data_IF_515460737667
#
_entry.id   IF_515460737667
#
_cell.length_a   1.000
_cell.length_b   1.000
_cell.length_c   1.000
_cell.angle_alpha   90.00
_cell.angle_beta   90.00
_cell.angle_gamma   90.00
#
_symmetry.space_group_name_H-M   'P 1'
#
loop_
_entity.id
_entity.type
_entity.pdbx_description
1 polymer ?
#
# COMPACT_ATOMS: atom_id res chain seq x y z
N UNK A 1 37.33 -16.61 -9.86
CA UNK A 1 36.85 -16.72 -10.85
C UNK A 1 35.97 -17.95 -11.61
N UNK A 2 35.04 -18.35 -11.55
CA UNK A 2 34.65 -19.79 -12.24
C UNK A 2 34.74 -19.80 -13.83
N UNK A 3 35.39 -20.81 -14.24
CA UNK A 3 35.39 -21.25 -15.72
C UNK A 3 34.07 -21.44 -16.53
N UNK A 4 33.78 -20.79 -17.39
CA UNK A 4 32.26 -20.92 -18.27
C UNK A 4 33.05 -22.39 -18.64
N UNK A 5 31.66 -23.04 -18.57
CA UNK A 5 31.33 -24.11 -18.75
C UNK A 5 31.33 -24.12 -20.56
N UNK A 6 31.75 -24.86 -21.31
CA UNK A 6 31.90 -25.12 -22.86
C UNK A 6 30.72 -25.54 -23.77
N UNK A 7 30.04 -25.21 -24.55
CA UNK A 7 28.85 -25.23 -25.40
C UNK A 7 28.86 -26.89 -24.84
N UNK A 8 29.75 -27.78 -25.30
CA UNK A 8 30.04 -29.19 -25.68
C UNK A 8 29.51 -29.87 -24.48
N UNK A 9 30.12 -29.29 -23.10
CA UNK A 9 30.34 -30.07 -21.96
C UNK A 9 28.99 -29.63 -21.41
N UNK A 10 28.03 -28.58 -22.29
CA UNK A 10 26.29 -28.57 -21.63
C UNK A 10 25.72 -29.68 -22.39
N UNK A 11 26.03 -29.51 -23.66
CA UNK A 11 25.40 -30.60 -24.55
C UNK A 11 25.36 -32.16 -24.64
N UNK A 12 26.61 -32.59 -23.50
CA UNK A 12 27.02 -33.70 -22.72
C UNK A 12 25.76 -34.28 -21.43
N UNK A 13 25.96 -33.10 -20.97
CA UNK A 13 25.32 -33.05 -19.33
C UNK A 13 23.54 -32.92 -20.09
N UNK A 14 23.29 -32.74 -21.15
CA UNK A 14 21.63 -32.46 -21.70
C UNK A 14 21.35 -34.05 -21.69
N UNK A 15 22.32 -34.93 -22.78
CA UNK A 15 22.00 -36.17 -23.34
C UNK A 15 22.51 -37.21 -22.01
N UNK A 16 23.16 -37.28 -21.31
CA UNK A 16 23.35 -37.94 -20.00
C UNK A 16 22.02 -37.98 -19.06
N UNK A 17 21.01 -36.53 -19.02
CA UNK A 17 20.15 -36.46 -18.67
C UNK A 17 18.37 -36.65 -19.10
N UNK A 18 19.19 -37.51 -20.59
CA UNK A 18 18.09 -38.08 -21.22
C UNK A 18 17.52 -37.22 -22.61
N UNK A 19 17.98 -36.22 -23.10
CA UNK A 19 17.89 -35.03 -23.99
C UNK A 19 18.57 -35.77 -25.13
N UNK A 20 17.82 -36.05 -26.05
CA UNK A 20 17.90 -36.70 -27.78
C UNK A 20 17.57 -35.95 -28.56
N UNK A 21 18.60 -35.35 -29.25
CA UNK A 21 18.36 -34.24 -30.72
C UNK A 21 17.52 -34.88 -31.64
N UNK A 22 16.51 -35.45 -31.42
CA UNK A 22 16.29 -36.32 -33.17
C UNK A 22 15.59 -35.04 -33.24
N UNK A 23 16.32 -34.27 -34.48
CA UNK A 23 15.78 -33.48 -35.20
C UNK A 23 14.36 -33.41 -36.30
N UNK A 24 13.14 -34.39 -35.28
CA UNK A 24 12.41 -34.78 -36.24
C UNK A 24 10.95 -33.50 -35.45
N UNK A 25 11.09 -33.06 -34.28
CA UNK A 25 10.56 -32.18 -33.49
C UNK A 25 10.49 -30.44 -33.84
N UNK A 26 11.22 -30.11 -34.98
CA UNK A 26 11.34 -28.37 -35.02
C UNK A 26 10.49 -28.03 -35.66
N UNK A 27 8.68 -27.87 -35.14
CA UNK A 27 7.88 -27.19 -35.81
C UNK A 27 8.26 -25.22 -35.09
N UNK A 28 7.70 -24.48 -36.31
CA UNK A 28 8.05 -23.04 -35.50
C UNK A 28 6.75 -22.69 -34.54
N UNK A 29 6.19 -23.83 -33.79
CA UNK A 29 4.77 -23.55 -32.93
C UNK A 29 5.73 -23.28 -31.69
N UNK A 30 4.97 -22.11 -31.50
CA UNK A 30 5.62 -21.77 -29.79
C UNK A 30 5.52 -23.19 -28.82
N UNK A 31 6.32 -23.50 -27.97
CA UNK A 31 6.65 -24.22 -26.97
C UNK A 31 5.75 -23.61 -25.70
N UNK A 32 4.60 -23.51 -25.63
CA UNK A 32 3.79 -23.27 -24.20
C UNK A 32 4.87 -23.99 -23.39
N UNK A 33 4.70 -23.40 -22.12
CA UNK A 33 5.00 -24.15 -20.90
C UNK A 33 3.62 -24.00 -19.97
N UNK A 34 3.12 -24.85 -19.49
CA UNK A 34 1.81 -25.73 -18.64
C UNK A 34 1.90 -24.36 -17.72
N UNK A 35 0.55 -23.73 -17.78
CA UNK A 35 0.02 -23.02 -16.69
C UNK A 35 0.03 -23.24 -15.38
N UNK A 36 -0.35 -22.62 -14.42
CA UNK A 36 -0.52 -23.24 -13.24
C UNK A 36 -2.37 -23.19 -13.10
N UNK A 37 -3.18 -24.39 -12.74
CA UNK A 37 -3.92 -24.76 -13.01
C UNK A 37 -5.57 -23.50 -12.65
N UNK A 38 -5.40 -22.98 -11.91
CA UNK A 38 -6.13 -21.35 -11.78
C UNK A 38 -6.28 -19.96 -12.70
N UNK A 39 -4.95 -20.44 -13.57
CA UNK A 39 -5.09 -20.00 -14.74
C UNK A 39 -4.81 -20.40 -16.00
N UNK A 40 -5.08 -21.84 -16.12
CA UNK A 40 -5.59 -22.97 -17.58
C UNK A 40 -6.88 -22.03 -17.93
N UNK A 41 -7.43 -22.46 -16.96
CA UNK A 41 -9.64 -21.71 -17.71
C UNK A 41 -9.51 -20.87 -18.05
N UNK A 42 -8.67 -19.70 -17.44
CA UNK A 42 -9.18 -18.39 -17.57
C UNK A 42 -8.05 -17.91 -19.19
N UNK A 43 -7.34 -18.60 -19.25
CA UNK A 43 -6.60 -18.83 -20.57
C UNK A 43 -6.92 -19.18 -21.59
N UNK A 44 -7.65 -20.48 -21.46
CA UNK A 44 -8.12 -21.05 -22.28
C UNK A 44 -9.39 -20.73 -22.88
N UNK A 45 -10.07 -19.99 -22.20
CA UNK A 45 -11.48 -19.10 -22.22
C UNK A 45 -10.84 -17.46 -23.21
N UNK A 46 -9.97 -17.24 -22.62
CA UNK A 46 -9.37 -15.90 -23.45
C UNK A 46 -8.55 -16.53 -24.51
N UNK A 47 -8.10 -17.27 -24.78
CA UNK A 47 -7.63 -17.95 -26.23
C UNK A 47 -8.57 -18.36 -27.06
N UNK A 48 -9.74 -18.86 -26.56
CA UNK A 48 -11.18 -19.35 -27.67
C UNK A 48 -12.10 -17.66 -27.77
N UNK A 49 -11.49 -16.61 -26.66
CA UNK A 49 -12.02 -15.43 -27.38
C UNK A 49 -10.92 -14.74 -28.11
N UNK A 50 -9.95 -15.05 -28.30
CA UNK A 50 -8.95 -14.33 -28.80
C UNK A 50 -9.02 -15.21 -30.77
N UNK A 51 -8.72 -16.45 -30.20
CA UNK A 51 -8.84 -16.97 -32.06
C UNK A 51 -9.90 -16.86 -32.69
N UNK A 52 -11.33 -17.19 -31.71
CA UNK A 52 -12.88 -16.66 -32.14
C UNK A 52 -13.10 -15.27 -32.01
N UNK A 53 -12.85 -14.38 -31.28
CA UNK A 53 -13.41 -12.82 -31.80
C UNK A 53 -12.41 -12.01 -32.27
N UNK A 54 -10.83 -12.48 -32.60
CA UNK A 54 -10.16 -11.01 -33.56
C UNK A 54 -11.03 -11.20 -35.09
N UNK A 55 -11.62 -12.48 -35.68
CA UNK A 55 -11.88 -12.57 -36.71
C UNK A 55 -13.49 -12.16 -36.41
N UNK A 56 -14.40 -12.71 -35.91
CA UNK A 56 -15.89 -12.73 -35.41
C UNK A 56 -15.96 -11.17 -35.58
N UNK A 57 -15.32 -10.39 -34.98
CA UNK A 57 -15.87 -8.73 -34.60
C UNK A 57 -15.99 -7.85 -36.09
N UNK A 58 -15.00 -8.65 -36.55
CA UNK A 58 -14.97 -7.52 -38.06
C UNK A 58 -16.42 -8.29 -38.96
N UNK A 59 -16.25 -9.78 -38.65
CA UNK A 59 -17.39 -10.23 -39.39
C UNK A 59 -18.74 -10.19 -39.08
N UNK A 60 -19.36 -9.84 -38.10
CA UNK A 60 -20.15 -8.95 -37.19
C UNK A 60 -20.70 -7.84 -37.35
N UNK A 61 -19.60 -7.26 -38.30
CA UNK A 61 -19.95 -5.60 -37.80
C UNK A 61 -19.89 -4.77 -35.86
N UNK A 62 -18.87 -5.76 -35.29
CA UNK A 62 -19.39 -5.20 -33.85
C UNK A 62 -18.42 -3.73 -33.93
N UNK A 63 -19.34 -2.62 -33.17
CA UNK A 63 -18.73 -1.36 -33.23
C UNK A 63 -17.43 -1.39 -32.26
N UNK A 64 -16.15 -0.63 -33.21
CA UNK A 64 -14.48 -0.03 -32.51
C UNK A 64 -15.12 1.11 -31.57
N UNK A 65 -15.70 1.64 -31.34
CA UNK A 65 -16.32 2.58 -30.35
C UNK A 65 -15.82 2.70 -29.15
N UNK A 66 -15.02 3.26 -28.34
CA UNK A 66 -14.46 2.94 -27.43
C UNK A 66 -15.49 3.63 -26.57
N UNK A 67 -16.01 3.46 -25.52
CA UNK A 67 -16.87 4.11 -24.90
C UNK A 67 -16.36 5.64 -24.52
N UNK A 68 -17.07 6.27 -24.02
CA UNK A 68 -16.71 7.82 -23.97
C UNK A 68 -16.14 7.86 -22.41
N UNK A 69 -14.99 8.39 -22.49
CA UNK A 69 -14.12 8.71 -21.48
C UNK A 69 -14.19 9.57 -20.55
N UNK A 70 -14.95 9.47 -18.97
CA UNK A 70 -15.78 10.52 -18.14
C UNK A 70 -14.10 10.69 -16.65
N UNK A 71 -14.13 11.76 -16.43
CA UNK A 71 -12.90 12.40 -15.23
C UNK A 71 -13.54 12.73 -14.43
N UNK A 72 -13.17 12.66 -13.10
CA UNK A 72 -13.38 12.94 -11.58
C UNK A 72 -12.73 13.93 -11.40
N UNK A 73 -13.07 15.04 -11.51
CA UNK A 73 -12.65 17.11 -11.39
C UNK A 73 -12.74 17.16 -9.85
N UNK A 74 -11.96 18.01 -9.41
CA UNK A 74 -12.25 18.88 -7.93
C UNK A 74 -13.23 18.95 -7.74
N UNK A 75 -14.21 19.82 -8.64
CA UNK A 75 -16.09 20.08 -8.16
C UNK A 75 -16.46 18.92 -8.46
N UNK A 76 -16.51 17.65 -9.44
CA UNK A 76 -17.43 16.04 -9.30
C UNK A 76 -17.27 15.85 -7.87
N UNK A 77 -15.84 15.59 -7.28
CA UNK A 77 -15.51 15.26 -6.19
C UNK A 77 -15.91 15.78 -5.06
N UNK A 78 -16.14 17.27 -4.48
CA UNK A 78 -16.65 17.93 -3.86
C UNK A 78 -18.24 17.69 -4.25
N UNK A 79 -19.13 17.48 -5.00
CA UNK A 79 -20.76 17.28 -4.37
C UNK A 79 -20.88 15.31 -4.19
N UNK A 80 -19.28 14.62 -4.61
CA UNK A 80 -19.83 13.30 -3.72
C UNK A 80 -19.51 13.97 -2.42
N UNK A 81 -18.41 14.80 -2.00
CA UNK A 81 -18.10 14.39 -0.24
C UNK A 81 -19.12 15.53 0.25
N UNK A 82 -20.34 16.54 -0.27
CA UNK A 82 -21.34 17.07 -0.18
C UNK A 82 -22.49 15.99 -0.07
N UNK A 83 -22.45 15.69 -1.32
CA UNK A 83 -24.11 14.31 -0.53
C UNK A 83 -23.62 13.21 0.08
N UNK A 84 -22.57 12.56 0.11
CA UNK A 84 -21.83 12.12 1.97
C UNK A 84 -21.76 12.31 3.03
N UNK A 85 -21.65 13.42 3.28
CA UNK A 85 -21.65 14.28 4.41
C UNK A 85 -22.96 15.44 4.52
N UNK A 86 -23.61 15.96 4.03
CA UNK A 86 -24.39 17.09 3.65
C UNK A 86 -26.03 16.79 3.60
N UNK A 87 -25.98 15.99 2.18
CA UNK A 87 -27.06 16.26 1.54
C UNK A 87 -27.69 14.51 1.08
N UNK A 88 -27.06 13.64 2.43
CA UNK A 88 -27.55 12.32 2.41
C UNK A 88 -28.72 12.07 3.03
N UNK A 89 -29.80 11.36 2.51
CA UNK A 89 -30.45 10.77 2.52
C UNK A 89 -30.38 9.56 3.03
N UNK A 90 -29.54 8.50 2.18
CA UNK A 90 -29.52 7.40 2.52
C UNK A 90 -28.91 6.84 3.99
N UNK A 91 -30.09 5.81 4.71
CA UNK A 91 -29.54 5.22 5.74
C UNK A 91 -28.63 4.53 5.83
N UNK A 92 -27.44 4.28 6.04
CA UNK A 92 -26.56 3.54 6.07
C UNK A 92 -26.75 2.64 7.32
N UNK A 93 -26.47 1.35 6.99
CA UNK A 93 -26.60 0.27 8.06
C UNK A 93 -25.31 1.01 9.14
N UNK A 94 -24.38 1.45 8.83
CA UNK A 94 -23.28 1.95 10.23
C UNK A 94 -22.88 3.36 9.23
N UNK A 95 -23.14 4.53 10.67
CA UNK A 95 -21.98 5.64 10.04
C UNK A 95 -20.44 5.36 9.52
N UNK A 96 -19.57 4.07 10.14
CA UNK A 96 -18.53 3.95 9.79
C UNK A 96 -18.18 3.38 7.90
N UNK A 97 -19.43 3.36 7.89
CA UNK A 97 -19.37 2.88 5.90
C UNK A 97 -19.34 4.26 5.14
N UNK A 98 -19.45 6.01 5.65
CA UNK A 98 -19.23 7.05 5.24
C UNK A 98 -17.69 6.80 5.41
N UNK A 99 -17.48 6.89 6.70
CA UNK A 99 -16.03 6.94 6.69
C UNK A 99 -15.39 6.55 5.95
N UNK A 100 -15.18 4.88 5.63
CA UNK A 100 -14.66 3.59 4.88
C UNK A 100 -14.79 4.58 3.56
N UNK A 101 -15.83 4.98 2.95
CA UNK A 101 -15.96 5.08 1.42
C UNK A 101 -15.34 6.67 1.33
N UNK A 102 -15.67 7.81 1.67
CA UNK A 102 -14.55 9.03 2.08
C UNK A 102 -13.31 8.60 1.96
N UNK A 103 -12.45 7.59 2.99
CA UNK A 103 -11.63 7.94 2.93
C UNK A 103 -10.67 7.13 1.40
N UNK A 104 -11.20 5.75 1.16
CA UNK A 104 -11.19 4.85 0.14
C UNK A 104 -10.85 5.79 -1.39
N UNK A 105 -12.15 7.23 -1.48
CA UNK A 105 -12.56 7.93 -2.42
C UNK A 105 -10.76 8.70 -2.63
N UNK A 106 -10.86 9.52 -1.33
CA UNK A 106 -9.30 10.08 -1.30
C UNK A 106 -7.96 8.76 -1.70
N UNK A 107 -8.05 7.84 -1.43
CA UNK A 107 -6.97 6.83 -1.75
C UNK A 107 -7.32 7.09 -3.38
N UNK A 108 -8.17 7.31 -3.70
CA UNK A 108 -8.02 6.97 -5.66
C UNK A 108 -8.59 8.52 -6.39
N UNK A 109 -8.31 9.06 -5.43
CA UNK A 109 -8.42 10.45 -6.33
C UNK A 109 -7.46 10.99 -5.77
N UNK A 110 -6.62 10.88 -4.62
CA UNK A 110 -4.92 11.40 -4.55
C UNK A 110 -3.78 10.41 -4.99
N UNK A 111 -4.50 9.57 -5.68
CA UNK A 111 -3.29 8.35 -5.80
C UNK A 111 -3.63 7.61 -6.91
N UNK A 112 -3.06 6.97 -8.08
CA UNK A 112 -3.36 6.70 -9.27
C UNK A 112 -3.48 5.46 -8.82
N UNK A 113 -4.13 4.62 -8.00
CA UNK A 113 -4.27 3.40 -7.18
C UNK A 113 -5.16 2.83 -8.13
N UNK A 114 -5.31 1.49 -8.46
CA UNK A 114 -6.30 0.63 -9.07
C UNK A 114 -7.25 0.05 -7.85
N UNK A 115 -8.57 -0.08 -8.34
CA UNK A 115 -9.33 -0.55 -7.54
C UNK A 115 -8.82 -2.25 -6.56
N UNK A 116 -8.25 -2.82 -7.53
CA UNK A 116 -7.51 -3.90 -7.05
C UNK A 116 -6.55 -3.87 -6.13
N UNK A 117 -5.72 -2.77 -5.96
CA UNK A 117 -4.61 -2.76 -5.88
C UNK A 117 -5.25 -2.15 -3.89
N UNK A 118 -6.17 -1.71 -3.52
CA UNK A 118 -6.58 -1.11 -2.57
C UNK A 118 -7.68 -2.02 -2.29
N UNK A 119 -8.83 -2.90 -2.70
CA UNK A 119 -9.95 -3.71 -2.81
C UNK A 119 -9.61 -5.44 -3.09
N UNK A 120 -10.38 -5.88 -2.76
CA UNK A 120 -10.02 -7.41 -3.47
C UNK A 120 -10.87 -7.37 -5.56
N UNK A 121 -9.74 -7.59 -6.09
CA UNK A 121 -9.94 -7.67 -7.34
C UNK A 121 -10.89 -8.58 -8.00
N UNK A 122 -12.26 -8.24 -8.76
CA UNK A 122 -12.90 -9.87 -9.15
C UNK A 122 -12.14 -10.88 -10.04
N UNK A 123 -10.93 -10.12 -10.67
CA UNK A 123 -10.25 -11.29 -11.22
C UNK A 123 -9.18 -11.84 -10.12
N UNK A 124 -9.39 -11.85 -8.66
CA UNK A 124 -9.02 -12.57 -7.99
C UNK A 124 -9.70 -12.88 -7.04
N UNK A 125 -10.85 -12.98 -6.64
CA UNK A 125 -11.77 -12.98 -6.00
C UNK A 125 -11.88 -14.32 -4.80
N UNK A 126 -11.70 -14.44 -3.86
CA UNK A 126 -11.38 -15.12 -2.49
C UNK A 126 -9.99 -15.27 -2.05
N UNK A 127 -8.96 -14.77 -2.73
CA UNK A 127 -8.15 -14.56 -1.79
C UNK A 127 -7.60 -13.63 -1.25
N UNK A 128 -8.30 -12.57 -0.33
CA UNK A 128 -8.33 -11.71 0.49
C UNK A 128 -7.22 -10.20 0.07
N UNK A 129 -7.17 -10.34 -1.11
CA UNK A 129 -5.95 -9.99 -1.83
C UNK A 129 -6.42 -8.15 -1.88
N UNK A 130 -5.23 -7.34 -1.31
CA UNK A 130 -5.69 -5.92 -1.40
C UNK A 130 -4.52 -5.23 -0.27
N UNK A 131 -5.31 -3.80 0.13
CA UNK A 131 -4.46 -3.16 1.18
C UNK A 131 -4.60 -3.41 2.58
N UNK A 132 -3.62 -3.99 3.50
CA UNK A 132 -3.27 -4.50 4.53
C UNK A 132 -2.50 -3.00 5.40
N UNK A 133 -2.55 -3.42 6.73
CA UNK A 133 -1.70 -2.54 7.71
C UNK A 133 -0.22 -2.90 7.46
N UNK A 134 0.54 -4.14 7.07
CA UNK A 134 1.63 -4.25 6.67
C UNK A 134 2.21 -3.79 5.61
N UNK A 135 1.22 -3.17 4.68
CA UNK A 135 1.53 -2.56 3.57
C UNK A 135 1.39 -0.89 3.50
N UNK A 136 1.51 -0.42 5.04
CA UNK A 136 1.51 1.08 5.24
C UNK A 136 2.20 1.51 6.40
N UNK A 137 2.60 2.49 6.22
CA UNK A 137 3.28 3.52 7.44
C UNK A 137 2.92 4.68 7.80
N UNK A 138 2.67 4.65 8.95
CA UNK A 138 1.94 6.26 9.54
C UNK A 138 3.49 6.83 10.46
N UNK A 139 3.13 7.94 10.07
CA UNK A 139 4.33 8.66 10.73
C UNK A 139 4.41 10.25 11.56
N UNK A 140 4.78 10.71 12.39
CA UNK A 140 4.32 12.35 12.16
C UNK A 140 5.53 13.26 11.81
N UNK A 141 5.13 14.10 11.42
CA UNK A 141 6.68 14.82 10.65
C UNK A 141 6.52 16.45 11.34
N UNK A 142 7.62 16.71 11.80
CA UNK A 142 8.01 18.35 11.87
C UNK A 142 8.43 19.32 11.11
N UNK A 143 8.01 20.18 10.86
CA UNK A 143 8.08 21.02 9.48
C UNK A 143 7.70 22.38 10.43
N UNK A 144 8.40 23.72 10.16
CA UNK A 144 8.33 24.94 10.99
C UNK A 144 7.22 24.88 11.91
N UNK A 145 8.34 24.05 13.36
CA UNK A 145 7.73 23.60 14.53
C UNK A 145 6.14 23.44 14.55
N UNK A 146 5.99 22.81 13.42
CA UNK A 146 4.11 22.55 13.16
C UNK A 146 4.10 20.72 12.97
N UNK A 147 3.65 20.29 13.45
CA UNK A 147 3.12 18.49 13.54
C UNK A 147 2.59 18.44 12.09
N UNK A 148 2.98 17.42 11.37
CA UNK A 148 1.90 17.14 10.14
C UNK A 148 1.86 15.21 10.04
N UNK A 149 0.73 14.81 9.80
CA UNK A 149 1.10 13.30 9.82
C UNK A 149 0.75 13.39 8.41
N UNK A 150 1.31 12.29 8.31
CA UNK A 150 1.82 11.43 6.87
C UNK A 150 1.89 9.63 6.56
N UNK A 151 0.62 9.79 5.91
CA UNK A 151 0.68 8.14 5.73
C UNK A 151 1.42 7.36 4.29
N UNK A 152 1.65 6.17 4.34
CA UNK A 152 2.99 6.03 3.41
C UNK A 152 1.65 4.39 3.18
N UNK A 153 1.08 4.79 1.67
CA UNK A 153 0.32 3.99 1.29
C UNK A 153 1.41 2.99 -0.23
N UNK A 154 2.14 2.11 0.25
CA UNK A 154 2.87 0.65 -0.68
C UNK A 154 1.62 0.18 -1.65
N UNK A 155 1.45 -0.03 -2.71
CA UNK A 155 0.43 -0.95 -3.72
C UNK A 155 1.43 -1.87 -4.28
N UNK A 156 1.04 -2.85 -3.36
CA UNK A 156 1.66 -4.16 -3.26
C UNK A 156 1.23 -5.28 -4.16
N UNK A 157 0.20 -4.70 -4.61
CA UNK A 157 -0.19 -5.77 -5.90
C UNK A 157 -0.42 -4.66 -7.51
N UNK A 158 0.74 -3.59 -7.59
CA UNK A 158 0.69 -3.04 -8.79
C UNK A 158 0.92 -3.86 -10.00
N UNK A 159 0.09 -3.88 -11.29
CA UNK A 159 0.40 -4.25 -12.03
C UNK A 159 1.02 -4.61 -12.82
N UNK A 160 1.77 -5.47 -13.20
CA UNK A 160 3.39 -5.99 -13.47
C UNK A 160 4.79 -5.74 -12.73
N UNK A 161 4.49 -5.92 -11.66
CA UNK A 161 5.07 -5.82 -10.50
C UNK A 161 5.46 -6.69 -9.33
N UNK A 162 4.41 -8.17 -9.81
CA UNK A 162 4.80 -9.06 -9.04
C UNK A 162 5.53 -9.69 -8.26
N UNK A 163 6.84 -9.87 -9.53
CA UNK A 163 8.44 -10.41 -8.76
C UNK A 163 9.10 -9.10 -8.39
N UNK A 164 8.57 -7.66 -8.57
CA UNK A 164 9.87 -6.60 -8.15
C UNK A 164 8.97 -5.92 -7.32
N UNK A 165 9.35 -6.46 -5.90
CA UNK A 165 8.92 -5.97 -4.74
C UNK A 165 9.71 -4.49 -3.87
N UNK A 166 10.71 -4.69 -4.88
CA UNK A 166 11.48 -2.76 -4.60
C UNK A 166 10.60 -1.90 -5.53
N UNK A 167 10.65 -2.41 -6.33
CA UNK A 167 10.04 -1.13 -7.37
C UNK A 167 8.30 -0.92 -7.09
N UNK A 168 7.74 -1.49 -6.37
CA UNK A 168 6.26 -1.54 -5.61
C UNK A 168 6.29 0.09 -5.73
N UNK A 169 5.69 0.92 -6.14
CA UNK A 169 5.59 2.50 -6.01
C UNK A 169 4.97 2.40 -4.93
N UNK A 170 5.57 3.52 -3.89
CA UNK A 170 4.91 3.85 -2.18
C UNK A 170 4.31 5.63 -2.54
N UNK A 171 2.94 6.09 -2.23
CA UNK A 171 2.02 6.96 -2.35
C UNK A 171 1.91 7.36 -1.25
N UNK A 172 2.62 8.69 -0.60
CA UNK A 172 2.12 9.44 0.26
C UNK A 172 0.83 10.70 0.56
N UNK A 173 0.13 10.20 1.45
CA UNK A 173 -0.85 11.26 1.73
C UNK A 173 0.12 12.22 3.10
N UNK A 174 -0.64 13.01 2.69
CA UNK A 174 -0.73 14.10 4.76
C UNK A 174 -1.43 15.28 4.64
N UNK A 175 -1.15 15.95 5.95
CA UNK A 175 -2.60 16.62 6.91
C UNK A 175 -2.10 17.92 6.51
N UNK A 176 -1.22 18.65 6.09
CA UNK A 176 -1.91 20.09 5.68
C UNK A 176 -1.96 20.38 4.67
N UNK A 177 -3.09 20.52 4.44
CA UNK A 177 -4.09 21.14 3.41
C UNK A 177 -4.50 22.52 3.55
N UNK A 178 -3.46 23.60 3.44
CA UNK A 178 -4.09 24.64 4.04
C UNK A 178 -4.93 25.25 3.06
N UNK A 179 -6.07 26.04 3.83
CA UNK A 179 -6.87 26.95 2.94
C UNK A 179 -8.04 26.27 2.45
N UNK A 180 -8.12 24.79 3.06
CA UNK A 180 -8.85 23.90 2.45
C UNK A 180 -10.00 23.18 3.16
N UNK A 181 -11.13 23.06 2.87
CA UNK A 181 -12.09 22.67 3.66
C UNK A 181 -11.91 20.66 4.38
N UNK A 182 -12.38 20.72 5.64
CA UNK A 182 -11.42 20.12 6.69
C UNK A 182 -12.20 18.22 5.79
N UNK A 183 -13.09 18.52 5.17
CA UNK A 183 -13.14 16.73 4.21
C UNK A 183 -12.24 16.60 3.16
N UNK A 184 -11.70 17.02 2.54
CA UNK A 184 -10.36 16.80 1.62
C UNK A 184 -9.64 16.47 2.76
N UNK A 185 -8.96 16.84 3.56
CA UNK A 185 -8.25 16.28 4.56
C UNK A 185 -8.15 14.61 4.55
N UNK A 186 -7.08 14.22 3.97
CA UNK A 186 -7.11 12.48 4.05
C UNK A 186 -6.84 11.93 5.41
N UNK A 187 -6.10 12.84 6.01
CA UNK A 187 -5.84 12.16 7.51
C UNK A 187 -7.25 12.18 8.46
N UNK A 188 -7.88 12.88 8.03
CA UNK A 188 -9.12 13.15 9.21
C UNK A 188 -10.23 11.45 8.92
N UNK A 189 -10.44 11.06 8.14
CA UNK A 189 -11.22 9.86 7.69
C UNK A 189 -10.16 8.37 7.82
N UNK A 190 -8.46 8.70 7.59
CA UNK A 190 -7.90 7.57 8.05
C UNK A 190 -7.53 7.42 9.58
N UNK A 191 -7.20 8.24 10.18
CA UNK A 191 -7.29 8.30 12.07
C UNK A 191 -8.76 8.21 12.29
N UNK A 192 -9.45 8.02 12.09
CA UNK A 192 -11.12 7.45 12.33
C UNK A 192 -11.13 5.98 12.61
N UNK A 193 -10.34 5.56 11.19
CA UNK A 193 -10.27 4.46 10.69
C UNK A 193 -9.50 3.53 11.58
N UNK A 194 -8.00 4.01 12.24
CA UNK A 194 -6.62 3.31 12.69
C UNK A 194 -7.04 3.80 14.08
N UNK A 195 -7.56 4.53 14.82
CA UNK A 195 -8.11 4.47 15.99
C UNK A 195 -9.47 3.72 16.17
N UNK A 196 -10.22 3.72 15.61
CA UNK A 196 -11.59 2.42 15.42
C UNK A 196 -10.53 0.81 15.47
N UNK A 197 -9.81 0.61 14.84
CA UNK A 197 -9.31 -0.31 14.57
C UNK A 197 -8.11 -0.95 16.01
N UNK A 198 -7.82 0.31 16.87
CA UNK A 198 -6.51 0.04 17.49
C UNK A 198 -5.64 -0.18 16.87
N UNK A 199 -5.24 0.18 15.82
CA UNK A 199 -3.81 -0.34 15.05
C UNK A 199 -2.87 0.38 15.12
N UNK A 200 -3.13 1.64 16.07
CA UNK A 200 -1.57 2.63 16.20
C UNK A 200 -1.05 1.88 17.42
N UNK A 201 0.01 1.73 17.20
CA UNK A 201 0.86 0.95 18.81
C UNK A 201 1.10 2.14 19.75
N UNK A 202 0.95 1.75 21.27
CA UNK A 202 0.43 2.80 22.33
C UNK A 202 -0.15 3.89 22.23
N UNK A 203 -1.06 4.26 21.08
CA UNK A 203 -2.01 5.11 20.88
C UNK A 203 -3.37 5.18 20.48
N UNK A 204 -4.35 5.53 21.81
CA UNK A 204 -5.56 4.85 21.52
C UNK A 204 -6.65 5.88 21.23
N UNK A 205 -6.25 7.59 21.39
CA UNK A 205 -7.21 8.71 21.27
C UNK A 205 -6.56 9.78 20.34
N UNK A 206 -7.16 10.16 19.67
CA UNK A 206 -7.17 11.31 18.58
C UNK A 206 -6.20 12.65 19.47
N UNK A 207 -6.59 13.02 20.57
CA UNK A 207 -5.46 13.69 21.84
C UNK A 207 -4.19 13.14 21.58
N UNK A 208 -4.49 11.96 21.58
CA UNK A 208 -2.72 11.24 22.43
C UNK A 208 -2.25 11.53 20.68
N UNK A 209 -2.18 11.08 19.72
CA UNK A 209 -2.04 11.18 18.17
C UNK A 209 -1.27 12.34 17.59
N UNK A 210 -2.28 13.21 18.36
CA UNK A 210 -2.25 14.91 17.78
C UNK A 210 -1.09 15.58 18.59
N UNK A 211 -0.67 15.19 20.21
CA UNK A 211 0.19 15.47 21.05
C UNK A 211 1.78 14.69 20.82
N UNK A 212 1.36 13.57 19.71
CA UNK A 212 3.07 12.99 19.96
C UNK A 212 4.09 14.36 19.33
N UNK A 213 5.46 14.14 19.79
CA UNK A 213 6.58 14.75 19.47
C UNK A 213 7.43 13.83 19.18
N UNK A 214 8.26 14.34 18.08
CA UNK A 214 9.59 13.28 17.90
C UNK A 214 10.57 14.12 18.94
N UNK A 215 11.55 12.85 19.05
CA UNK A 215 12.88 12.94 19.94
C UNK A 215 13.02 14.86 19.39
N UNK A 216 14.04 15.43 20.13
CA UNK A 216 14.31 16.58 19.77
C UNK A 216 15.52 16.54 18.85
N UNK A 217 16.31 15.24 18.14
CA UNK A 217 17.47 15.44 17.58
C UNK A 217 16.12 14.76 16.13
N UNK A 218 14.72 14.92 16.11
CA UNK A 218 14.49 14.02 14.85
C UNK A 218 13.61 14.74 14.45
N UNK A 219 13.17 14.92 12.64
CA UNK A 219 12.82 15.83 12.32
C UNK A 219 11.13 15.15 11.94
N UNK A 220 10.86 13.47 12.19
CA UNK A 220 9.76 13.17 12.29
C UNK A 220 10.15 11.66 13.53
N UNK A 221 9.19 10.87 13.89
CA UNK A 221 8.63 9.99 14.37
C UNK A 221 7.68 8.74 13.44
N UNK A 222 8.01 7.60 13.86
CA UNK A 222 7.31 6.34 12.87
C UNK A 222 6.27 6.08 13.61
N UNK A 223 5.36 5.94 13.32
CA UNK A 223 4.28 5.19 14.53
C UNK A 223 3.83 3.65 14.30
N UNK A 224 4.34 2.82 14.91
CA UNK A 224 4.22 1.66 14.57
C UNK A 224 2.51 0.97 14.58
N UNK A 225 2.67 0.40 13.57
CA UNK A 225 1.50 -0.67 13.76
C UNK A 225 1.22 -1.98 15.30
N UNK A 226 0.04 -2.25 16.09
CA UNK A 226 -0.02 -2.99 16.44
C UNK A 226 0.09 -4.36 15.65
N UNK A 227 0.91 -5.16 16.02
CA UNK A 227 1.57 -6.82 16.03
C UNK A 227 0.05 -7.39 15.31
N UNK A 228 -1.15 -7.45 15.68
CA UNK A 228 -2.28 -8.13 15.48
C UNK A 228 -3.15 -7.44 14.55
N UNK A 229 -3.11 -6.35 14.41
CA UNK A 229 -3.37 -5.45 12.55
C UNK A 229 -2.69 -5.77 11.70
N UNK A 230 -1.51 -6.41 11.61
CA UNK A 230 -0.63 -5.67 10.38
C UNK A 230 -1.32 -6.98 8.95
N UNK A 231 -1.55 -7.58 9.59
CA UNK A 231 -2.47 -8.68 8.54
C UNK A 231 -3.97 -8.31 8.00
N UNK A 232 -4.42 -7.43 9.08
CA UNK A 232 -5.63 -7.48 8.72
C UNK A 232 -5.92 -6.14 7.66
N UNK A 233 -7.04 -6.10 6.58
CA UNK A 233 -7.20 -5.03 5.48
C UNK A 233 -7.79 -3.80 6.38
N UNK A 234 -7.08 -2.59 5.45
CA UNK A 234 -7.70 -1.38 6.27
C UNK A 234 -8.98 -0.68 5.48
N UNK A 235 -9.64 -1.53 5.09
CA UNK A 235 -10.74 -1.53 4.28
C UNK A 235 -11.47 -2.61 4.56
N UNK A 236 -11.83 -3.11 5.78
CA UNK A 236 -12.61 -4.15 5.53
C UNK A 236 -13.61 -4.14 4.75
N UNK A 237 -14.28 -5.42 4.78
CA UNK A 237 -15.76 -5.74 4.82
C UNK A 237 -16.88 -5.16 6.33
N UNK A 238 -17.61 -4.52 5.65
CA UNK A 238 -18.78 -4.36 6.88
C UNK A 238 -19.75 -5.78 7.42
N UNK A 239 -19.78 -5.88 8.30
CA UNK A 239 -20.46 -7.35 8.62
C UNK A 239 -22.26 -6.49 8.86
N UNK A 240 -23.08 -7.59 8.74
CA UNK A 240 -23.98 -7.06 9.15
C UNK A 240 -24.55 -7.08 11.15
N UNK A 241 -23.66 -7.46 11.31
CA UNK A 241 -23.92 -7.63 12.92
C UNK A 241 -22.69 -6.43 13.69
N UNK A 242 -22.08 -5.69 12.92
CA UNK A 242 -21.55 -4.29 14.06
C UNK A 242 -19.99 -4.61 13.91
N UNK A 243 -19.51 -5.52 13.36
CA UNK A 243 -18.25 -5.65 13.19
C UNK A 243 -17.57 -5.54 12.09
N UNK A 244 -16.71 -4.71 11.63
CA UNK A 244 -15.61 -4.88 10.36
C UNK A 244 -14.61 -6.54 10.72
N UNK A 245 -15.07 -7.05 9.29
CA UNK A 245 -14.87 -8.35 9.12
C UNK A 245 -13.41 -8.09 9.11
N UNK A 246 -12.85 -9.41 9.05
CA UNK A 246 -11.21 -9.44 8.65
C UNK A 246 -11.26 -10.01 7.16
N UNK A 247 -12.37 -9.67 6.71
CA UNK A 247 -12.00 -9.54 5.03
C UNK A 247 -11.91 -8.70 4.51
N UNK A 248 -10.99 -8.68 2.94
CA UNK A 248 -11.42 -7.39 2.54
C UNK A 248 -12.76 -7.03 1.39
N UNK A 249 -12.83 -5.54 1.61
CA UNK A 249 -13.92 -5.24 0.84
C UNK A 249 -13.58 -5.62 -0.25
N UNK A 250 -14.67 -6.04 -1.59
CA UNK A 250 -14.50 -6.49 -2.71
C UNK A 250 -14.37 -5.51 -3.35
N UNK A 251 -13.81 -5.11 -4.70
CA UNK A 251 -13.91 -4.14 -5.96
C UNK A 251 -15.28 -3.79 -6.33
N UNK A 252 -15.66 -5.10 -6.18
CA UNK A 252 -17.76 -5.10 -6.83
C UNK A 252 -18.12 -4.16 -6.46
N UNK A 253 -18.34 -4.38 -4.49
CA UNK A 253 -18.49 -3.69 -3.69
C UNK A 253 -18.60 -2.31 -3.74
N UNK A 254 -17.59 -2.03 -3.24
CA UNK A 254 -16.72 -0.41 -3.66
C UNK A 254 -17.29 0.43 -4.90
N UNK A 255 -17.46 -0.71 -6.08
CA UNK A 255 -18.19 0.51 -7.16
C UNK A 255 -19.10 0.47 -7.45
N UNK A 256 -19.96 -0.43 -6.62
CA UNK A 256 -21.67 -0.24 -6.39
C UNK A 256 -22.04 0.86 -5.25
N UNK A 257 -21.12 1.09 -4.35
CA UNK A 257 -21.16 1.98 -3.21
C UNK A 257 -21.15 3.54 -3.92
N UNK A 258 -19.82 3.46 -5.03
CA UNK A 258 -19.63 4.74 -5.58
C UNK A 258 -20.83 4.99 -6.86
N UNK A 259 -21.52 3.92 -7.35
CA UNK A 259 -22.63 4.17 -8.78
C UNK A 259 -23.48 4.80 -7.58
N UNK A 260 -24.05 4.20 -6.67
CA UNK A 260 -25.07 4.83 -5.83
C UNK A 260 -24.84 6.41 -5.62
N UNK A 261 -24.04 6.75 -4.73
CA UNK A 261 -23.67 7.49 -4.27
C UNK A 261 -23.69 9.06 -5.21
N UNK A 262 -22.81 8.35 -6.57
CA UNK A 262 -23.12 9.41 -8.16
C UNK A 262 -24.25 9.62 -8.20
N UNK A 263 -24.99 8.40 -8.41
CA UNK A 263 -26.73 8.55 -8.54
C UNK A 263 -27.25 10.15 -7.63
N UNK A 264 -27.03 9.07 -6.29
CA UNK A 264 -27.26 10.45 -5.24
C UNK A 264 -27.19 11.73 -5.43
N UNK A 265 -25.92 12.10 -5.76
CA UNK A 265 -25.57 13.46 -6.03
C UNK A 265 -25.82 14.41 -7.41
N UNK A 266 -27.18 13.48 -8.26
CA UNK A 266 -27.45 13.85 -9.12
C UNK A 266 -26.25 13.87 -10.86
N UNK A 267 -25.41 12.55 -10.22
CA UNK A 267 -24.13 12.69 -11.55
C UNK A 267 -25.17 11.92 -12.53
N UNK A 268 -25.37 11.97 -13.92
CA UNK A 268 -26.00 11.35 -15.04
C UNK A 268 -25.39 9.84 -15.19
N UNK A 269 -23.95 10.41 -15.59
CA UNK A 269 -22.74 8.94 -15.55
C UNK A 269 -22.21 8.88 -14.33
N UNK A 270 -22.22 7.32 -13.59
CA UNK A 270 -21.72 7.02 -12.21
C UNK A 270 -20.07 7.39 -12.54
N UNK A 271 -19.49 7.92 -11.90
CA UNK A 271 -17.79 7.72 -11.56
C UNK A 271 -17.64 6.80 -10.70
N UNK A 272 -16.37 6.07 -11.99
CA UNK A 272 -15.77 5.19 -12.12
C UNK A 272 -13.71 5.19 -11.03
N UNK A 273 -13.79 4.11 -10.02
CA UNK A 273 -11.63 4.25 -10.00
C UNK A 273 -11.18 4.84 -11.13
N UNK A 274 -11.68 4.51 -12.40
CA UNK A 274 -11.13 4.69 -13.67
C UNK A 274 -10.99 6.01 -14.01
N UNK A 275 -11.83 6.47 -13.77
CA UNK A 275 -12.60 8.21 -13.94
C UNK A 275 -11.50 8.79 -13.05
N UNK A 276 -11.37 8.85 -11.84
CA UNK A 276 -10.48 9.31 -10.68
C UNK A 276 -8.85 9.21 -11.24
N UNK A 277 -8.83 7.94 -11.47
CA UNK A 277 -7.06 7.41 -11.50
C UNK A 277 -6.85 8.41 -13.28
N UNK A 278 -7.44 8.18 -14.27
CA UNK A 278 -7.55 9.17 -15.24
C UNK A 278 -7.28 11.18 -14.82
N UNK A 279 -8.45 11.45 -13.95
CA UNK A 279 -8.13 12.51 -13.85
C UNK A 279 -6.30 12.92 -12.93
N UNK A 280 -6.34 12.05 -11.79
CA UNK A 280 -5.20 12.16 -11.32
C UNK A 280 -3.45 12.22 -11.90
N UNK A 281 -4.07 11.62 -13.41
CA UNK A 281 -2.62 11.45 -14.73
C UNK A 281 -2.58 12.82 -14.98
N UNK A 282 -3.60 13.25 -15.42
CA UNK A 282 -3.55 14.49 -15.90
C UNK A 282 -3.20 16.06 -15.06
N UNK A 283 -3.44 16.15 -13.79
CA UNK A 283 -3.43 16.68 -13.10
C UNK A 283 -1.51 16.93 -12.14
N UNK A 284 -1.47 15.53 -12.34
CA UNK A 284 0.16 15.34 -12.35
C UNK A 284 0.96 16.16 -13.22
N UNK A 285 0.41 16.30 -14.50
CA UNK A 285 0.58 15.99 -16.18
C UNK A 285 0.88 17.41 -16.06
N UNK A 286 -0.27 18.49 -15.60
CA UNK A 286 0.10 20.04 -15.91
C UNK A 286 0.72 20.53 -15.16
N UNK A 287 1.30 20.17 -13.78
CA UNK A 287 2.06 20.91 -12.97
C UNK A 287 3.55 21.06 -13.46
N UNK A 288 3.87 20.97 -14.71
CA UNK A 288 5.87 21.65 -14.61
C UNK A 288 6.58 20.10 -14.38
N UNK A 289 6.29 18.80 -14.40
CA UNK A 289 6.93 18.09 -14.05
C UNK A 289 7.34 17.52 -15.78
N UNK A 290 8.54 17.83 -16.15
CA UNK A 290 9.05 17.66 -17.42
C UNK A 290 9.14 16.10 -17.71
N UNK A 291 8.80 15.61 -19.34
CA UNK A 291 8.96 14.38 -19.53
C UNK A 291 10.43 14.11 -19.41
N UNK A 292 11.64 14.83 -19.45
CA UNK A 292 12.92 14.42 -18.63
C UNK A 292 12.88 14.34 -17.25
N UNK A 293 12.03 15.45 -16.48
CA UNK A 293 12.04 15.62 -14.74
C UNK A 293 11.23 14.00 -14.65
N UNK A 294 10.17 13.52 -15.18
CA UNK A 294 10.09 11.92 -15.07
C UNK A 294 10.70 10.85 -15.43
N UNK A 295 12.12 11.65 -16.18
CA UNK A 295 12.98 10.24 -16.66
C UNK A 295 14.37 10.42 -15.64
N UNK A 296 14.66 11.76 -14.88
CA UNK A 296 15.36 11.79 -14.01
C UNK A 296 14.93 11.71 -12.70
N UNK A 297 13.70 11.67 -12.22
CA UNK A 297 13.43 10.60 -11.71
C UNK A 297 13.12 9.34 -11.97
N UNK A 298 13.30 9.18 -13.10
CA UNK A 298 14.14 8.03 -13.48
C UNK A 298 15.80 8.05 -12.86
N UNK A 299 16.51 8.49 -13.99
CA UNK A 299 18.16 8.97 -13.76
C UNK A 299 18.79 7.91 -14.44
N UNK A 300 18.93 8.22 -16.31
CA UNK A 300 19.90 7.27 -16.72
C UNK A 300 19.16 7.65 -18.44
N UNK A 301 20.68 7.35 -19.38
CA UNK A 301 20.55 7.21 -21.15
C UNK A 301 19.82 5.86 -21.63
N UNK A 302 19.84 5.03 -20.30
CA UNK A 302 18.97 3.61 -20.26
C UNK A 302 18.54 3.21 -19.56
N UNK A 303 17.06 2.95 -19.63
CA UNK A 303 15.84 3.55 -19.03
C UNK A 303 15.72 2.29 -18.10
N UNK A 304 16.21 1.54 -18.36
CA UNK A 304 15.92 -0.24 -17.79
C UNK A 304 17.01 -0.29 -16.15
N UNK A 305 18.29 0.15 -16.26
CA UNK A 305 19.04 -0.26 -15.27
C UNK A 305 18.67 0.79 -14.06
N UNK A 306 18.24 1.99 -14.21
CA UNK A 306 18.15 2.92 -13.80
C UNK A 306 17.04 3.20 -12.33
N UNK A 307 15.87 2.74 -13.29
CA UNK A 307 14.14 2.62 -12.49
C UNK A 307 14.97 1.01 -11.99
N UNK A 308 15.45 0.38 -12.54
CA UNK A 308 15.73 -0.82 -11.48
C UNK A 308 16.72 -0.86 -10.13
N UNK A 309 17.47 0.12 -10.44
CA UNK A 309 18.67 -0.19 -9.08
C UNK A 309 18.45 1.18 -8.28
N UNK A 310 18.44 2.55 -8.52
CA UNK A 310 18.67 3.33 -7.96
C UNK A 310 17.55 4.23 -7.62
N UNK A 311 16.28 4.21 -7.74
CA UNK A 311 14.83 5.01 -7.42
C UNK A 311 14.54 4.62 -6.61
N UNK A 312 14.09 5.18 -5.11
CA UNK A 312 13.29 4.68 -4.57
C UNK A 312 11.87 4.22 -4.94
N UNK A 313 11.39 3.73 -4.32
CA UNK A 313 9.90 3.29 -4.64
C UNK A 313 8.53 4.00 -4.04
N UNK A 314 9.41 5.38 -3.43
CA UNK A 314 8.58 6.17 -2.83
C UNK A 314 8.55 7.35 -4.18
N UNK A 315 7.21 7.46 -4.56
CA UNK A 315 7.03 8.59 -5.44
C UNK A 315 6.95 10.20 -5.30
N UNK A 316 7.95 11.03 -6.13
CA UNK A 316 7.68 12.26 -5.30
C UNK A 316 6.96 13.41 -6.43
N UNK A 317 5.82 12.65 -6.91
CA UNK A 317 4.75 13.28 -7.26
C UNK A 317 3.88 13.76 -6.27
N UNK A 318 3.30 14.89 -6.28
CA UNK A 318 2.33 15.42 -5.07
C UNK A 318 0.77 15.37 -5.99
N UNK A 319 0.49 14.51 -6.19
CA UNK A 319 -0.53 13.96 -6.50
C UNK A 319 -1.72 14.59 -5.97
N UNK A 320 -1.99 14.43 -3.94
CA UNK A 320 -2.43 15.55 -3.98
C UNK A 320 -2.77 16.97 -4.16
N UNK A 321 -1.56 17.53 -4.01
CA UNK A 321 -1.73 19.19 -4.14
C UNK A 321 -2.34 19.46 -5.64
N UNK A 322 -1.89 18.25 -6.41
CA UNK A 322 -2.02 18.49 -7.94
C UNK A 322 -3.57 17.96 -8.49
N UNK A 323 -4.21 17.51 -7.43
CA UNK A 323 -5.87 17.42 -7.28
C UNK A 323 -5.99 18.35 -6.78
N UNK A 324 -5.89 19.00 -5.72
CA UNK A 324 -6.47 20.21 -4.79
C UNK A 324 -6.01 21.46 -5.67
N UNK A 325 -5.33 21.65 -6.25
CA UNK A 325 -4.35 22.70 -7.21
C UNK A 325 -4.30 23.69 -6.34
N UNK A 326 -3.12 23.22 -5.46
CA UNK A 326 -2.40 23.49 -4.51
C UNK A 326 -1.05 23.83 -5.16
N UNK A 327 0.21 24.63 -4.48
CA UNK A 327 1.40 24.61 -5.29
C UNK A 327 1.69 23.25 -4.52
N UNK A 328 2.70 22.60 -5.42
CA UNK A 328 3.38 21.40 -4.95
C UNK A 328 4.57 21.23 -4.28
N UNK A 329 4.77 20.44 -3.23
CA UNK A 329 5.90 20.19 -2.41
C UNK A 329 6.26 18.72 -2.84
N UNK A 330 7.65 19.00 -1.65
CA UNK A 330 8.62 17.92 -2.18
C UNK A 330 8.87 17.02 -0.60
N UNK A 331 8.96 17.95 0.26
CA UNK A 331 9.64 17.56 1.21
C UNK A 331 8.65 16.50 2.29
N UNK A 332 7.06 16.38 1.82
CA UNK A 332 6.49 15.36 2.13
C UNK A 332 7.27 13.79 2.02
N UNK A 333 8.07 13.25 0.69
CA UNK A 333 8.59 12.23 0.41
C UNK A 333 10.10 11.81 1.38
N UNK A 334 11.03 13.29 1.25
CA UNK A 334 12.25 12.93 2.18
C UNK A 334 11.69 12.10 3.45
N UNK A 335 11.16 12.57 4.38
CA UNK A 335 10.88 11.97 5.41
C UNK A 335 10.70 10.31 5.37
N UNK A 336 9.92 9.87 4.45
CA UNK A 336 9.61 8.21 4.16
C UNK A 336 11.31 8.02 3.49
N UNK A 337 11.94 8.37 2.53
CA UNK A 337 13.54 7.98 1.93
C UNK A 337 14.47 8.21 3.28
N UNK A 338 14.18 9.24 4.30
CA UNK A 338 15.09 8.99 5.45
C UNK A 338 14.90 7.99 6.34
N UNK A 339 13.85 7.08 6.35
CA UNK A 339 13.10 5.83 6.61
C UNK A 339 14.16 5.14 6.39
N UNK A 340 14.23 4.55 5.58
CA UNK A 340 15.41 3.15 4.57
C UNK A 340 16.68 3.68 5.10
N UNK A 341 17.18 4.40 5.74
CA UNK A 341 18.44 4.71 6.14
C UNK A 341 18.11 4.44 7.69
N UNK A 342 17.60 3.34 8.53
CA UNK A 342 16.85 3.59 9.69
C UNK A 342 18.23 3.98 10.64
N UNK A 343 18.17 5.07 11.36
CA UNK A 343 19.01 5.59 12.33
C UNK A 343 18.62 5.12 13.62
N UNK A 344 19.00 4.15 14.10
CA UNK A 344 18.60 3.81 15.98
C UNK A 344 20.10 4.50 16.34
N UNK A 345 19.76 5.49 17.36
CA UNK A 345 20.01 6.51 18.42
C UNK A 345 21.02 6.29 19.54
N UNK A 346 19.99 4.70 19.82
CA UNK A 346 20.54 4.09 20.82
C UNK A 346 21.85 3.11 20.38
N UNK A 347 22.31 2.83 18.89
CA UNK A 347 22.98 1.71 18.73
C UNK A 347 24.48 2.32 19.09
N UNK A 348 24.53 3.52 19.19
CA UNK A 348 25.88 4.21 18.83
C UNK A 348 26.30 4.90 20.71
N UNK A 349 25.46 4.11 21.66
CA UNK A 349 25.73 4.66 23.35
C UNK A 349 25.78 3.53 23.59
N UNK A 350 26.70 2.27 23.61
CA UNK A 350 27.39 1.64 24.78
C UNK A 350 28.13 2.61 25.99
N UNK A 351 27.29 2.78 26.88
CA UNK A 351 27.81 3.14 27.92
C UNK A 351 29.45 3.28 27.91
N UNK A 352 30.20 4.90 28.82
CA UNK A 352 31.56 4.11 28.96
C UNK A 352 31.52 2.79 29.75
N UNK A 353 32.52 1.99 29.38
CA UNK A 353 32.37 0.83 29.96
C UNK A 353 32.43 0.81 31.61
N UNK A 354 32.86 1.87 31.93
CA UNK A 354 32.81 2.17 33.87
C UNK A 354 31.75 2.67 34.11
N UNK A 355 31.00 3.41 33.19
CA UNK A 355 29.28 3.32 33.69
C UNK A 355 28.44 2.33 33.31
N UNK A 356 28.70 1.47 32.24
CA UNK A 356 27.87 0.18 32.20
C UNK A 356 28.51 -0.24 32.97
N UNK A 357 29.49 -0.87 33.92
CA UNK A 357 29.51 -1.43 35.03
C UNK A 357 29.08 -0.81 36.06
N UNK A 358 28.71 0.02 36.65
CA UNK A 358 28.72 0.89 37.78
C UNK A 358 27.04 0.45 37.48
N UNK A 359 26.53 0.88 36.57
CA UNK A 359 25.11 0.18 36.24
C UNK A 359 24.45 -1.18 36.43
N UNK A 360 25.38 -2.15 35.90
CA UNK A 360 25.10 -3.53 36.33
C UNK A 360 25.47 -3.82 37.13
N UNK A 361 26.30 -3.32 38.46
CA UNK A 361 26.00 -3.60 40.11
C UNK A 361 25.22 -2.83 40.61
N UNK A 362 23.95 -1.69 39.95
CA UNK A 362 23.15 -1.46 41.03
C UNK A 362 21.90 -2.84 40.93
N UNK A 363 21.21 -2.72 42.08
CA UNK A 363 20.48 -3.56 42.64
C UNK A 363 19.49 -3.63 41.80
N UNK A 364 18.79 -2.38 41.34
CA UNK A 364 17.97 -1.91 40.25
C UNK A 364 17.93 -2.85 39.02
N UNK A 365 19.37 -2.82 38.17
CA UNK A 365 19.64 -3.23 37.14
C UNK A 365 19.33 -5.09 37.09
N UNK A 366 20.37 -5.50 38.62
CA UNK A 366 20.34 -6.89 38.74
C UNK A 366 18.81 -7.62 38.87
N UNK A 367 18.13 -6.70 39.65
CA UNK A 367 16.22 -7.55 39.73
C UNK A 367 15.69 -7.31 38.39
N UNK A 368 15.80 -6.05 37.26
CA UNK A 368 15.26 -6.38 36.09
C UNK A 368 16.04 -7.63 35.14
N UNK A 369 17.52 -7.77 35.27
CA UNK A 369 17.97 -8.90 34.38
C UNK A 369 17.50 -9.74 34.93
N UNK A 370 17.78 -10.26 36.30
CA UNK A 370 17.16 -11.76 36.84
C UNK A 370 15.92 -11.86 36.48
N UNK A 371 14.33 -10.96 36.40
CA UNK A 371 13.53 -10.59 35.66
C UNK A 371 13.16 -11.22 34.29
N UNK A 372 14.44 -10.83 33.45
CA UNK A 372 13.90 -10.59 32.20
C UNK A 372 14.77 -12.16 31.69
N UNK A 373 15.65 -12.60 32.73
CA UNK A 373 16.03 -14.18 32.46
C UNK A 373 15.38 -14.79 32.72
N UNK A 374 14.56 -14.85 33.77
CA UNK A 374 13.60 -15.79 34.33
C UNK A 374 12.54 -15.73 33.41
N UNK A 375 11.87 -14.95 32.57
CA UNK A 375 10.81 -14.64 31.90
C UNK A 375 11.09 -15.59 30.67
N UNK A 376 12.62 -15.14 30.24
CA UNK A 376 13.04 -15.82 28.62
C UNK A 376 13.57 -17.01 29.21
N UNK A 377 13.48 -17.99 30.27
CA UNK A 377 13.92 -19.28 30.57
C UNK A 377 12.48 -19.69 30.45
N UNK A 378 11.24 -19.00 30.87
CA UNK A 378 9.87 -19.60 31.13
C UNK A 378 9.90 -19.96 29.60
N UNK A 379 9.37 -18.46 28.76
CA UNK A 379 9.17 -18.81 27.34
C UNK A 379 9.68 -19.64 26.47
N UNK A 380 11.13 -20.48 26.53
CA UNK A 380 11.75 -21.48 26.23
C UNK A 380 10.99 -22.91 26.62
N UNK A 381 10.53 -22.84 27.33
CA UNK A 381 9.74 -24.15 28.07
C UNK A 381 8.21 -24.07 27.80
N UNK A 382 7.44 -23.51 27.61
CA UNK A 382 6.19 -23.33 27.20
C UNK A 382 5.54 -23.55 25.76
N UNK A 383 4.83 -24.57 25.65
CA UNK A 383 4.15 -24.62 24.61
C UNK A 383 2.92 -23.66 24.06
N UNK A 384 1.59 -23.53 25.16
CA UNK A 384 0.64 -22.86 25.59
C UNK A 384 0.69 -21.53 24.75
N UNK A 385 0.36 -21.12 23.48
CA UNK A 385 0.08 -19.41 22.91
C UNK A 385 -0.16 -18.27 23.64
N UNK A 386 -1.34 -18.69 24.62
CA UNK A 386 -1.58 -17.72 25.39
C UNK A 386 -0.24 -17.13 26.61
N UNK A 387 0.45 -18.31 27.34
CA UNK A 387 1.03 -17.90 28.24
C UNK A 387 1.99 -17.91 27.41
N UNK A 388 2.81 -17.83 25.85
CA UNK A 388 3.74 -17.16 25.46
C UNK A 388 3.19 -15.53 25.27
N UNK A 389 2.29 -15.41 24.84
CA UNK A 389 1.29 -13.94 24.81
C UNK A 389 1.97 -13.11 25.97
N UNK A 390 1.04 -13.23 27.24
CA UNK A 390 1.20 -13.02 28.57
C UNK A 390 3.00 -12.88 28.90
N UNK A 391 3.30 -13.77 29.11
CA UNK A 391 5.06 -13.57 29.56
C UNK A 391 5.90 -12.59 28.37
N UNK A 392 5.34 -12.72 27.41
CA UNK A 392 5.98 -12.03 26.24
C UNK A 392 5.60 -10.23 26.42
N UNK A 393 4.42 -9.91 26.80
CA UNK A 393 3.73 -8.86 27.60
C UNK A 393 4.89 -8.64 28.82
N UNK A 394 4.74 -9.33 29.11
CA UNK A 394 5.77 -8.96 30.92
C UNK A 394 6.97 -8.67 30.49
N UNK A 395 7.62 -9.44 29.88
CA UNK A 395 8.96 -9.14 29.71
C UNK A 395 9.35 -7.76 28.82
N UNK A 396 8.26 -7.63 27.70
CA UNK A 396 8.18 -6.15 27.31
C UNK A 396 8.55 -5.21 28.14
N UNK A 397 7.38 -5.37 28.76
CA UNK A 397 7.37 -3.99 30.21
C UNK A 397 8.69 -3.71 31.52
N UNK A 398 9.34 -5.01 31.19
CA UNK A 398 10.22 -4.30 31.63
C UNK A 398 11.78 -3.75 31.02
N UNK A 399 10.83 -3.42 29.86
CA UNK A 399 12.07 -2.32 28.65
C UNK A 399 11.51 -1.45 28.41
N UNK A 400 10.48 -0.81 29.29
CA UNK A 400 9.78 0.38 29.39
C UNK A 400 10.00 1.10 30.72
#
# INVERSE_FOLDING_TARGET
MAKKITTAKRRRRAEENGYHDSDDDIDDSPVLRSLQPCTDKKYETQLEFWDEEGPLKKKIGLSDATRPKHYLTLENYMYLERQLWQEDGHEYKHEGYRVLISAKLKCHVYTPARLGEISESSVRSGTGKGLRYKDTTLLVAWKDSKPELRWGMKREFAKGMQDKASQRPTHILYEDVPNQLLVVNPMLFMISIFLAAGAVKHYQTVKQLLAIKPPDDQSYWILNWADYVLEKPVFPEMSVDDSPNDKIQTGTGFSSQLTELSLQAGIQHPITVYSMRRESLIQATGNSYSKDELTKFAAHTNRVTLQRDYLSSITNVDSQACFLKLPTRSDFAENFRSMTVKRNPELFLSLPAKVQDDLRQTEDYKDIEGKISSISSQLKNIADEYSIRELTRQRDQLFT
#
